data_IF_782525748828
#
_entry.id   IF_782525748828
#
_cell.length_a   1.000
_cell.length_b   1.000
_cell.length_c   1.000
_cell.angle_alpha   90.00
_cell.angle_beta   90.00
_cell.angle_gamma   90.00
#
_symmetry.space_group_name_H-M   'P 1'
#
loop_
_entity.id
_entity.type
_entity.pdbx_description
1 polymer ?
#
# COMPACT_ATOMS: atom_id res chain seq x y z
N UNK A 1 3.89 -78.51 -22.28
CA UNK A 1 2.90 -77.10 -21.77
C UNK A 1 3.21 -76.83 -20.64
N UNK A 2 4.16 -75.72 -21.09
CA UNK A 2 4.71 -74.71 -19.42
C UNK A 2 4.41 -72.54 -20.22
N UNK A 3 3.42 -72.94 -19.81
CA UNK A 3 2.49 -71.10 -19.15
C UNK A 3 3.31 -70.59 -18.20
N UNK A 4 4.54 -69.99 -18.18
CA UNK A 4 4.71 -69.13 -17.26
C UNK A 4 3.70 -67.55 -17.35
N UNK A 5 3.17 -67.19 -17.03
CA UNK A 5 2.48 -66.21 -16.17
C UNK A 5 3.37 -65.28 -15.52
N UNK A 6 4.03 -64.68 -16.43
CA UNK A 6 4.35 -63.02 -15.61
C UNK A 6 3.88 -62.12 -15.43
N UNK A 7 3.17 -61.82 -14.17
CA UNK A 7 2.62 -60.46 -13.43
C UNK A 7 3.93 -59.21 -13.13
N UNK A 8 3.58 -58.71 -14.25
CA UNK A 8 4.32 -57.14 -14.35
C UNK A 8 3.77 -56.59 -13.35
N UNK A 9 4.14 -56.12 -12.65
CA UNK A 9 3.75 -55.05 -11.75
C UNK A 9 4.70 -53.64 -12.31
N UNK A 10 2.83 -53.43 -12.70
CA UNK A 10 2.89 -52.21 -13.33
C UNK A 10 2.51 -50.71 -11.87
N UNK A 11 3.77 -50.83 -11.22
CA UNK A 11 3.85 -49.86 -10.47
C UNK A 11 3.34 -48.03 -10.76
N UNK A 12 2.19 -47.61 -11.02
CA UNK A 12 1.63 -46.60 -11.13
C UNK A 12 2.32 -46.14 -10.29
N UNK A 13 3.56 -44.72 -10.49
CA UNK A 13 3.98 -44.04 -10.15
C UNK A 13 3.51 -42.67 -10.40
N UNK A 14 1.94 -42.67 -9.20
CA UNK A 14 1.44 -41.35 -9.42
C UNK A 14 2.55 -39.88 -9.00
N UNK A 15 2.26 -39.24 -9.96
CA UNK A 15 2.91 -38.10 -10.16
C UNK A 15 2.37 -36.99 -8.73
N UNK A 16 3.34 -36.87 -7.37
CA UNK A 16 3.64 -36.37 -6.40
C UNK A 16 3.39 -34.97 -7.00
N UNK A 17 2.22 -34.01 -7.25
CA UNK A 17 2.13 -32.80 -7.34
C UNK A 17 3.05 -32.22 -6.31
N UNK A 18 4.43 -31.55 -6.78
CA UNK A 18 4.78 -30.77 -5.33
C UNK A 18 4.16 -29.90 -4.75
N UNK A 19 4.25 -29.74 -3.87
CA UNK A 19 3.13 -28.82 -3.28
C UNK A 19 3.59 -27.15 -3.22
N UNK A 20 2.90 -26.47 -3.81
CA UNK A 20 3.58 -25.39 -4.58
C UNK A 20 4.39 -24.11 -3.24
N UNK A 21 5.38 -23.91 -3.25
CA UNK A 21 5.58 -23.39 -2.33
C UNK A 21 5.40 -22.35 -1.25
N UNK A 22 5.31 -21.77 -0.38
CA UNK A 22 4.70 -20.88 0.56
C UNK A 22 5.56 -20.59 1.89
N UNK A 23 6.52 -19.43 2.04
CA UNK A 23 7.15 -19.36 2.77
C UNK A 23 6.50 -19.70 4.57
N UNK A 24 7.12 -20.27 5.10
CA UNK A 24 6.69 -20.08 6.08
C UNK A 24 7.07 -19.02 7.25
N UNK A 25 6.78 -18.64 8.19
CA UNK A 25 6.55 -17.35 8.97
C UNK A 25 8.20 -17.19 9.31
N UNK A 26 9.06 -16.28 9.09
CA UNK A 26 10.42 -16.01 9.51
C UNK A 26 11.37 -16.66 8.17
N UNK A 27 11.29 -17.96 7.33
CA UNK A 27 12.07 -18.11 6.86
C UNK A 27 11.39 -18.18 5.26
N UNK A 28 12.53 -17.38 4.56
CA UNK A 28 12.42 -17.56 2.89
C UNK A 28 13.72 -18.48 2.49
N UNK A 29 13.02 -19.14 1.90
CA UNK A 29 13.97 -20.27 1.06
C UNK A 29 14.48 -19.74 -0.47
N UNK A 30 15.89 -19.51 -0.24
CA UNK A 30 17.06 -18.99 -1.02
C UNK A 30 17.14 -19.86 -2.70
N UNK A 31 17.42 -19.25 -3.11
CA UNK A 31 17.97 -20.31 -4.50
C UNK A 31 19.13 -19.13 -4.90
N UNK A 32 20.17 -19.81 -6.01
CA UNK A 32 20.67 -19.42 -6.42
C UNK A 32 20.43 -19.07 -8.01
N UNK A 33 20.48 -17.60 -8.76
CA UNK A 33 19.87 -17.62 -9.87
C UNK A 33 20.22 -18.90 -11.24
N UNK A 34 20.76 -19.52 -11.60
CA UNK A 34 20.95 -20.47 -12.47
C UNK A 34 20.14 -21.36 -12.30
N UNK A 35 19.98 -21.88 -10.91
CA UNK A 35 18.91 -23.23 -10.38
C UNK A 35 17.20 -22.58 -10.54
N UNK A 36 17.46 -21.44 -11.60
CA UNK A 36 15.75 -20.92 -11.46
C UNK A 36 16.28 -20.53 -13.00
N UNK A 37 16.99 -20.70 -13.53
CA UNK A 37 17.54 -20.30 -15.17
C UNK A 37 16.97 -18.59 -15.20
N UNK A 38 17.58 -18.05 -14.15
CA UNK A 38 17.77 -16.15 -13.85
C UNK A 38 19.39 -15.99 -14.74
N UNK A 39 19.63 -15.15 -15.20
CA UNK A 39 20.98 -14.98 -15.76
C UNK A 39 21.44 -13.75 -14.33
N UNK A 40 22.81 -14.32 -14.01
CA UNK A 40 23.08 -14.29 -12.66
C UNK A 40 24.04 -12.37 -12.91
N UNK A 41 24.54 -12.44 -14.11
CA UNK A 41 24.97 -11.05 -14.64
C UNK A 41 23.73 -10.23 -14.58
N UNK A 42 23.20 -9.98 -15.60
CA UNK A 42 21.83 -9.31 -15.35
C UNK A 42 21.36 -8.69 -13.88
N UNK A 43 21.34 -10.17 -12.98
CA UNK A 43 20.72 -9.61 -11.55
C UNK A 43 21.62 -8.98 -11.16
N UNK A 44 22.97 -9.70 -11.14
CA UNK A 44 24.22 -8.37 -10.89
C UNK A 44 23.77 -7.20 -11.16
N UNK A 45 23.46 -6.79 -12.70
CA UNK A 45 23.91 -5.47 -13.04
C UNK A 45 22.59 -4.44 -12.67
N UNK A 46 21.66 -5.75 -12.33
CA UNK A 46 20.00 -4.93 -11.36
C UNK A 46 20.27 -4.36 -10.08
N UNK A 47 20.93 -5.16 -9.25
CA UNK A 47 21.31 -5.29 -7.85
C UNK A 47 22.07 -3.78 -7.81
N UNK A 48 23.00 -3.83 -9.00
CA UNK A 48 24.38 -2.58 -9.16
C UNK A 48 23.43 -1.14 -9.43
N UNK A 49 22.69 -1.74 -10.07
CA UNK A 49 22.05 -0.44 -10.60
C UNK A 49 20.93 0.14 -9.27
N UNK A 50 20.12 -0.73 -8.79
CA UNK A 50 19.28 -0.21 -7.46
C UNK A 50 20.62 0.72 -6.69
N UNK A 51 21.44 -0.32 -6.26
CA UNK A 51 21.96 0.35 -5.29
C UNK A 51 22.43 2.09 -6.18
N UNK A 52 23.41 1.79 -7.03
CA UNK A 52 23.99 3.37 -7.35
C UNK A 52 23.01 4.50 -7.52
N UNK A 53 21.73 3.92 -8.12
CA UNK A 53 20.10 4.70 -7.95
C UNK A 53 19.67 5.55 -6.70
N UNK A 54 20.64 4.81 -5.38
CA UNK A 54 19.83 5.77 -4.37
C UNK A 54 19.66 7.19 -4.29
N UNK A 55 18.28 7.35 -3.49
CA UNK A 55 18.15 8.77 -3.56
C UNK A 55 18.79 9.72 -2.49
N UNK A 56 19.68 10.79 -3.82
CA UNK A 56 20.48 11.77 -2.22
C UNK A 56 20.25 12.28 -1.48
N UNK A 57 18.82 12.55 -1.35
CA UNK A 57 18.30 13.37 -0.62
C UNK A 57 18.46 13.00 1.42
N UNK A 58 18.21 13.99 2.55
CA UNK A 58 18.79 13.22 3.82
C UNK A 58 17.80 11.85 4.02
N UNK A 59 18.24 11.09 4.94
CA UNK A 59 17.65 10.27 5.35
C UNK A 59 16.68 10.22 6.12
N UNK A 60 16.93 11.22 7.29
CA UNK A 60 15.67 11.92 7.90
C UNK A 60 14.90 12.33 7.40
N UNK A 61 13.21 11.84 7.61
CA UNK A 61 12.15 11.98 6.91
C UNK A 61 11.68 13.20 7.46
N UNK A 62 11.82 13.99 8.34
CA UNK A 62 11.34 15.19 8.68
C UNK A 62 12.30 15.92 7.87
N UNK A 63 13.25 16.14 7.81
CA UNK A 63 13.95 17.00 6.57
C UNK A 63 13.84 16.93 5.57
N UNK A 64 13.26 15.80 4.74
CA UNK A 64 13.29 15.44 3.78
C UNK A 64 11.61 16.45 3.56
N UNK A 65 10.59 16.26 4.15
CA UNK A 65 9.42 16.66 4.32
C UNK A 65 9.54 18.50 4.20
N UNK A 66 10.01 18.59 5.04
CA UNK A 66 10.38 20.24 5.31
C UNK A 66 10.94 21.05 4.15
N UNK A 67 11.83 20.06 3.44
CA UNK A 67 12.84 20.57 2.32
C UNK A 67 11.68 20.34 0.97
N UNK A 68 10.70 19.83 1.10
CA UNK A 68 10.31 19.53 -0.68
C UNK A 68 8.65 20.13 -0.50
N UNK A 69 7.82 19.10 0.03
CA UNK A 69 6.60 19.78 0.12
C UNK A 69 6.06 20.89 1.61
N UNK A 70 7.02 20.83 2.65
CA UNK A 70 6.68 22.33 3.26
C UNK A 70 7.53 23.24 3.05
N UNK A 71 8.26 23.27 2.36
CA UNK A 71 8.94 24.59 1.86
C UNK A 71 7.70 25.05 0.10
N UNK A 72 6.43 24.43 -0.21
CA UNK A 72 5.91 25.35 -1.05
C UNK A 72 4.37 24.98 -0.84
N UNK A 73 4.35 23.94 -0.17
CA UNK A 73 2.84 23.52 0.62
C UNK A 73 2.13 24.22 1.63
N UNK A 74 1.07 24.98 2.02
CA UNK A 74 0.45 25.52 3.20
C UNK A 74 0.08 24.39 4.37
N UNK A 75 -0.16 24.42 5.52
CA UNK A 75 -0.80 23.86 6.77
C UNK A 75 0.80 22.34 6.43
N UNK A 76 1.84 22.38 5.66
CA UNK A 76 2.68 21.13 5.60
C UNK A 76 3.39 20.81 7.51
N UNK A 77 3.07 21.34 8.76
CA UNK A 77 3.16 20.70 9.73
C UNK A 77 3.06 19.24 9.90
N UNK A 78 4.23 18.36 10.10
CA UNK A 78 4.00 17.20 10.58
C UNK A 78 3.27 17.29 12.05
N UNK A 79 2.45 16.04 11.83
CA UNK A 79 1.46 15.81 12.79
C UNK A 79 1.32 14.15 12.93
N UNK A 80 2.09 13.52 12.26
CA UNK A 80 2.38 12.19 12.40
C UNK A 80 3.98 11.87 12.37
N UNK A 81 4.02 10.48 12.79
CA UNK A 81 5.47 9.72 13.60
C UNK A 81 6.45 10.15 12.10
N UNK A 82 7.71 10.37 12.43
CA UNK A 82 8.95 10.20 11.18
C UNK A 82 10.44 9.47 11.67
N UNK A 83 10.89 9.05 10.96
CA UNK A 83 11.93 8.43 10.84
C UNK A 83 13.27 8.96 9.89
N UNK A 84 14.52 7.80 10.36
CA UNK A 84 15.64 8.29 9.63
C UNK A 84 15.54 6.76 8.50
N UNK A 85 15.60 6.86 7.64
CA UNK A 85 15.60 5.58 6.52
C UNK A 85 16.96 4.98 6.24
N UNK A 86 16.60 3.40 5.85
CA UNK A 86 18.10 3.10 5.90
C UNK A 86 18.75 3.54 4.75
N UNK A 87 19.64 3.07 4.74
CA UNK A 87 20.58 3.12 3.30
C UNK A 87 19.99 2.22 2.56
N UNK A 88 19.86 2.15 1.14
CA UNK A 88 19.30 1.32 -0.21
C UNK A 88 19.41 0.17 0.25
N UNK A 89 18.19 -0.43 0.38
CA UNK A 89 17.89 -2.09 0.78
C UNK A 89 16.82 -2.72 -0.28
N UNK A 90 17.22 -3.78 -0.21
CA UNK A 90 16.15 -4.64 -1.22
C UNK A 90 16.21 -6.05 -0.97
N UNK A 91 14.85 -6.35 -1.67
CA UNK A 91 15.04 -8.05 -2.16
C UNK A 91 14.74 -8.15 -3.35
N UNK A 92 15.06 -9.35 -4.04
CA UNK A 92 14.70 -9.89 -5.36
C UNK A 92 13.64 -11.33 -4.85
N UNK A 93 12.86 -11.85 -5.19
CA UNK A 93 11.79 -12.94 -5.30
C UNK A 93 11.72 -13.14 -6.66
N UNK A 94 11.76 -14.67 -7.07
CA UNK A 94 11.46 -15.24 -7.84
C UNK A 94 11.09 -16.86 -7.63
N UNK A 95 9.32 -16.66 -8.10
CA UNK A 95 9.01 -18.40 -7.56
C UNK A 95 9.26 -18.72 -6.39
N UNK A 96 8.68 -17.33 -5.60
CA UNK A 96 9.01 -17.58 -4.05
C UNK A 96 10.19 -17.89 -3.46
N UNK A 97 11.31 -17.68 -4.05
CA UNK A 97 12.58 -17.76 -3.39
C UNK A 97 13.28 -16.59 -3.58
N UNK A 98 14.13 -16.50 -2.71
CA UNK A 98 14.96 -15.20 -2.69
C UNK A 98 16.01 -15.69 -3.75
N UNK A 99 16.24 -14.37 -4.49
CA UNK A 99 17.50 -14.45 -5.29
C UNK A 99 18.11 -13.85 -5.45
N UNK A 100 18.51 -12.57 -4.48
CA UNK A 100 19.22 -11.41 -4.23
C UNK A 100 18.29 -10.35 -3.50
N UNK A 101 19.75 -9.70 -2.38
CA UNK A 101 19.21 -9.31 -1.45
C UNK A 101 20.48 -8.43 -1.41
N UNK A 102 20.01 -7.06 -0.64
CA UNK A 102 21.35 -5.85 -0.72
C UNK A 102 20.72 -4.94 0.39
N UNK A 103 21.69 -4.68 1.20
CA UNK A 103 21.91 -3.43 2.43
C UNK A 103 21.00 -4.11 3.53
N UNK A 104 20.48 -3.02 4.62
CA UNK A 104 19.93 -4.03 5.91
C UNK A 104 18.27 -4.13 5.59
N UNK A 105 18.02 -4.91 4.84
CA UNK A 105 16.21 -5.41 4.72
C UNK A 105 15.41 -5.45 5.84
N UNK A 106 16.54 -6.06 6.90
CA UNK A 106 15.50 -6.10 9.00
C UNK A 106 15.27 -4.37 8.74
N UNK A 107 15.91 -3.19 8.67
CA UNK A 107 15.62 -2.24 8.86
C UNK A 107 14.18 -1.67 8.80
N UNK A 108 13.72 -0.23 9.57
CA UNK A 108 12.39 -0.58 9.90
C UNK A 108 11.89 1.03 9.41
N UNK A 109 11.75 0.67 7.77
CA UNK A 109 11.47 1.92 6.81
C UNK A 109 9.94 2.69 7.01
N UNK A 110 10.05 3.78 7.11
CA UNK A 110 8.66 4.50 6.36
C UNK A 110 8.49 4.05 5.08
N UNK A 111 7.19 3.40 4.82
CA UNK A 111 6.92 3.10 3.29
C UNK A 111 5.96 4.32 2.85
N UNK A 112 5.74 5.31 3.15
CA UNK A 112 4.97 6.17 2.57
C UNK A 112 3.42 6.09 2.14
N UNK A 113 3.64 5.93 0.76
CA UNK A 113 2.25 5.64 0.18
C UNK A 113 1.72 4.13 -0.41
N UNK A 114 3.28 3.21 0.28
CA UNK A 114 2.52 2.03 0.27
C UNK A 114 1.79 1.55 1.38
N UNK A 115 1.43 2.52 2.06
CA UNK A 115 0.44 2.24 2.67
C UNK A 115 -1.22 2.46 2.69
N UNK A 116 -1.13 3.38 1.39
CA UNK A 116 -2.48 3.01 0.57
C UNK A 116 -2.91 1.96 0.05
N UNK A 117 -1.76 0.91 -0.46
CA UNK A 117 -2.45 -0.77 -0.51
C UNK A 117 -2.96 -1.67 1.00
N UNK A 118 -2.39 -1.50 2.07
CA UNK A 118 -2.72 -2.07 2.66
C UNK A 118 -4.42 -1.12 3.20
N UNK A 119 -4.68 -0.14 3.17
CA UNK A 119 -5.92 0.79 3.24
C UNK A 119 -6.83 0.42 1.96
N UNK A 120 -6.63 0.19 1.12
CA UNK A 120 -7.16 -0.67 -0.34
C UNK A 120 -8.06 -2.09 0.41
N UNK A 121 -6.31 -2.60 0.43
CA UNK A 121 -6.80 -4.31 1.17
C UNK A 121 -7.97 -4.24 2.41
N UNK A 122 -7.98 -3.41 3.34
CA UNK A 122 -8.65 -3.52 4.45
C UNK A 122 -9.94 -3.09 3.99
N UNK A 123 -10.30 -2.20 3.20
CA UNK A 123 -11.60 -1.73 2.24
C UNK A 123 -12.00 -2.67 1.81
N UNK A 124 -11.47 -3.58 0.52
CA UNK A 124 -11.59 -4.27 -0.11
C UNK A 124 -12.43 -5.76 1.07
N UNK A 125 -11.47 -6.03 2.23
CA UNK A 125 -11.95 -6.99 3.13
C UNK A 125 -13.32 -6.55 3.61
N UNK A 126 -13.71 -5.16 4.28
CA UNK A 126 -14.64 -5.07 4.28
C UNK A 126 -16.07 -5.28 3.68
N UNK A 127 -15.89 -4.85 2.16
CA UNK A 127 -16.70 -5.37 1.12
C UNK A 127 -16.90 -6.84 1.13
N UNK A 128 -15.63 -7.59 1.00
CA UNK A 128 -15.48 -9.30 1.50
C UNK A 128 -16.85 -9.26 2.17
N UNK A 129 -16.79 -8.67 3.22
CA UNK A 129 -18.08 -9.66 4.68
C UNK A 129 -18.78 -8.63 4.22
N UNK A 130 -19.42 -7.64 3.23
CA UNK A 130 -20.76 -7.15 3.46
C UNK A 130 -20.38 -5.94 4.09
N UNK A 131 -19.54 -5.84 4.80
CA UNK A 131 -19.74 -4.43 5.93
C UNK A 131 -19.90 -2.93 4.87
N UNK A 132 -19.33 -3.21 3.59
CA UNK A 132 -19.90 -2.68 2.44
C UNK A 132 -20.15 -3.16 1.77
N UNK A 133 -21.88 -3.11 0.81
CA UNK A 133 -22.56 -3.72 -0.11
C UNK A 133 -22.06 -3.66 -1.34
N UNK A 134 -21.98 -2.46 -1.70
CA UNK A 134 -21.56 -2.08 -3.23
C UNK A 134 -20.39 -0.92 -3.13
N UNK A 135 -19.03 -0.97 -4.25
CA UNK A 135 -18.72 -0.01 -4.18
C UNK A 135 -19.03 1.09 -5.22
N UNK A 136 -20.32 1.08 -6.11
CA UNK A 136 -21.00 1.93 -6.43
C UNK A 136 -22.11 2.79 -4.95
N UNK A 137 -21.95 2.33 -4.13
CA UNK A 137 -23.02 2.65 -2.91
C UNK A 137 -22.35 4.38 -2.57
N UNK A 138 -23.24 5.18 -2.42
CA UNK A 138 -22.67 6.28 -1.53
C UNK A 138 -21.88 5.85 -0.15
N UNK A 139 -21.43 6.87 0.32
CA UNK A 139 -20.69 6.87 1.07
C UNK A 139 -21.34 7.36 2.39
N UNK A 140 -22.07 8.10 2.33
CA UNK A 140 -22.49 8.81 3.77
C UNK A 140 -23.59 8.05 4.16
N UNK A 141 -24.22 7.42 3.65
CA UNK A 141 -25.25 6.41 4.34
C UNK A 141 -24.52 4.96 5.18
N UNK A 142 -23.34 5.04 5.36
CA UNK A 142 -22.67 4.06 6.22
C UNK A 142 -22.20 4.55 7.16
N UNK A 143 -21.94 6.05 7.68
CA UNK A 143 -21.22 6.79 8.47
C UNK A 143 -21.99 6.41 9.57
N UNK A 144 -21.48 6.78 10.97
CA UNK A 144 -22.46 6.78 11.89
C UNK A 144 -23.12 7.93 11.74
N UNK A 145 -24.41 8.17 12.87
CA UNK A 145 -25.04 9.20 13.31
C UNK A 145 -23.90 10.40 13.67
N UNK A 146 -24.49 11.80 13.46
CA UNK A 146 -23.74 12.66 13.77
C UNK A 146 -22.50 12.95 12.82
N UNK A 147 -22.10 12.01 12.13
CA UNK A 147 -20.91 11.87 11.26
C UNK A 147 -21.11 13.05 10.23
N UNK A 148 -20.63 13.96 10.12
CA UNK A 148 -21.30 14.81 8.67
C UNK A 148 -20.15 15.51 7.78
N UNK A 149 -19.54 13.96 7.48
CA UNK A 149 -18.07 14.00 6.45
C UNK A 149 -18.67 13.94 5.03
N UNK A 150 -20.34 13.67 5.12
CA UNK A 150 -20.40 13.78 3.08
C UNK A 150 -22.35 14.77 3.23
N UNK A 151 -21.79 15.86 4.15
CA UNK A 151 -23.55 16.57 3.70
C UNK A 151 -23.08 17.28 2.84
N UNK A 152 -24.02 18.30 1.82
CA UNK A 152 -23.99 19.01 1.36
C UNK A 152 -24.55 18.59 -0.62
N UNK A 153 -24.77 18.89 -0.91
CA UNK A 153 -25.34 19.39 -2.26
C UNK A 153 -23.83 17.67 -3.21
N UNK A 154 -22.59 18.45 -3.22
CA UNK A 154 -21.34 18.31 -3.53
C UNK A 154 -20.95 16.17 -3.06
N UNK A 155 -20.85 16.69 -1.51
CA UNK A 155 -19.93 15.67 -0.58
C UNK A 155 -21.22 14.18 -0.74
N UNK A 156 -21.69 14.49 -0.74
CA UNK A 156 -23.48 13.76 -0.77
C UNK A 156 -23.49 12.47 -2.11
N UNK A 157 -22.52 12.79 -3.04
CA UNK A 157 -22.51 12.28 -4.38
C UNK A 157 -21.43 11.15 -4.12
N UNK A 158 -20.58 11.19 -3.25
CA UNK A 158 -19.15 10.14 -3.27
C UNK A 158 -19.80 8.98 -2.87
N UNK A 159 -19.33 7.85 -3.57
CA UNK A 159 -18.90 6.74 -4.14
C UNK A 159 -17.73 5.85 -2.92
N UNK A 160 -18.34 4.68 -2.84
CA UNK A 160 -16.96 4.35 -2.27
C UNK A 160 -15.71 3.71 -3.35
N UNK A 161 -15.97 3.88 -4.57
CA UNK A 161 -15.16 3.09 -5.58
C UNK A 161 -14.65 5.18 -5.99
N UNK A 162 -15.24 5.82 -5.86
CA UNK A 162 -14.49 7.67 -5.96
C UNK A 162 -13.51 7.60 -4.92
N UNK A 163 -13.44 7.25 -3.50
CA UNK A 163 -12.20 7.28 -2.90
C UNK A 163 -11.21 6.49 -3.14
N UNK A 164 -11.75 5.32 -3.63
CA UNK A 164 -10.85 4.28 -3.82
C UNK A 164 -9.75 4.65 -4.78
N UNK A 165 -10.65 5.49 -6.34
CA UNK A 165 -10.01 5.74 -7.40
C UNK A 165 -9.10 6.99 -7.07
N UNK A 166 -9.35 7.88 -6.18
CA UNK A 166 -9.24 9.08 -6.20
C UNK A 166 -9.53 10.07 -6.71
N UNK A 167 -11.02 9.93 -7.01
CA UNK A 167 -11.53 10.92 -7.96
C UNK A 167 -12.90 11.24 -7.54
N UNK A 168 -12.62 11.35 -5.90
CA UNK A 168 -14.01 11.68 -5.01
C UNK A 168 -14.12 13.38 -5.27
N UNK A 169 -13.05 14.22 -5.59
CA UNK A 169 -13.57 15.66 -5.57
C UNK A 169 -13.64 16.12 -4.21
N UNK A 170 -13.79 15.59 -2.76
CA UNK A 170 -14.19 15.45 -1.58
C UNK A 170 -13.74 16.80 -0.88
N UNK A 171 -14.56 18.24 -0.55
CA UNK A 171 -14.55 19.03 0.12
C UNK A 171 -14.35 19.24 1.52
N UNK A 172 -13.36 19.90 2.00
CA UNK A 172 -13.58 19.86 4.02
C UNK A 172 -12.45 19.68 4.56
N UNK A 173 -12.30 19.82 5.87
CA UNK A 173 -10.90 19.40 6.53
C UNK A 173 -10.75 18.29 7.22
N UNK A 174 -9.91 17.81 7.18
CA UNK A 174 -9.50 16.62 8.13
C UNK A 174 -8.44 16.73 8.90
N UNK A 175 -8.26 16.46 10.46
CA UNK A 175 -7.25 16.15 11.10
C UNK A 175 -6.60 18.18 11.09
N UNK A 176 -7.08 18.81 10.69
CA UNK A 176 -6.86 20.21 10.61
C UNK A 176 -6.00 20.56 9.12
N UNK A 177 -6.23 19.42 8.18
CA UNK A 177 -5.56 19.82 6.90
C UNK A 177 -7.12 19.76 6.03
N UNK A 178 -7.46 21.18 5.20
CA UNK A 178 -8.36 21.08 4.16
C UNK A 178 -7.95 20.50 3.06
N UNK A 179 -8.70 20.13 2.36
CA UNK A 179 -8.55 19.31 1.00
C UNK A 179 -7.78 19.84 -0.03
N UNK A 180 -7.94 20.92 0.03
CA UNK A 180 -7.21 21.90 -0.86
C UNK A 180 -5.51 22.52 -0.82
N UNK A 181 -5.48 22.10 0.49
CA UNK A 181 -3.37 22.29 1.36
C UNK A 181 -2.89 20.88 0.43
N UNK A 182 -2.61 20.04 0.47
CA UNK A 182 -2.20 18.71 -0.58
C UNK A 182 -2.56 18.68 -2.03
N UNK A 183 -1.01 19.71 -2.53
CA UNK A 183 -0.83 19.50 -3.96
C UNK A 183 -2.14 20.67 -4.16
N UNK A 184 -2.00 22.03 -3.84
CA UNK A 184 -2.91 23.13 -4.00
C UNK A 184 -3.10 23.38 -5.86
N UNK A 185 -4.27 23.84 -5.83
CA UNK A 185 -3.95 24.55 -7.24
C UNK A 185 -4.50 25.37 -7.16
N UNK A 186 -3.54 26.51 -8.20
CA UNK A 186 -3.60 28.10 -8.79
C UNK A 186 -2.36 28.40 -8.85
N UNK A 187 -2.53 29.70 -9.09
CA UNK A 187 -1.76 30.39 -9.08
C UNK A 187 -0.53 31.41 -8.08
N UNK A 188 -1.99 31.36 -6.72
CA UNK A 188 -1.51 32.34 -5.88
C UNK A 188 -2.12 31.63 -4.83
N UNK A 189 -0.94 31.81 -3.52
CA UNK A 189 -2.15 31.27 -2.01
C UNK A 189 -3.60 31.60 -2.13
N UNK A 190 -4.25 32.53 -2.28
CA UNK A 190 -5.25 32.69 -2.57
C UNK A 190 -6.59 32.31 -3.13
N UNK A 191 -5.56 31.45 -4.69
CA UNK A 191 -6.33 30.76 -5.21
C UNK A 191 -6.80 29.49 -4.92
N UNK A 192 -5.96 28.92 -3.92
CA UNK A 192 -5.55 27.29 -3.65
C UNK A 192 -6.64 27.42 -3.01
N UNK A 193 -7.53 28.07 -2.19
CA UNK A 193 -9.35 27.68 -1.09
C UNK A 193 -10.79 27.34 -2.13
N UNK A 194 -9.93 28.60 -3.42
CA UNK A 194 -11.41 28.44 -4.53
C UNK A 194 -10.88 26.85 -5.68
N UNK A 195 -10.30 26.41 -5.24
CA UNK A 195 -10.35 25.79 -6.59
C UNK A 195 -11.47 25.28 -7.25
N UNK A 196 -12.03 24.55 -8.59
CA UNK A 196 -13.11 24.02 -8.97
C UNK A 196 -13.40 23.22 -8.46
N UNK A 197 -14.62 22.95 -8.16
CA UNK A 197 -15.34 21.92 -7.66
C UNK A 197 -15.70 21.04 -8.57
N UNK A 198 -15.61 19.95 -8.56
CA UNK A 198 -15.46 18.84 -9.96
C UNK A 198 -16.60 17.36 -9.63
N UNK A 199 -17.03 17.48 -10.75
CA UNK A 199 -18.09 16.76 -10.22
C UNK A 199 -17.61 15.29 -9.59
N UNK A 200 -17.69 14.26 -8.40
CA UNK A 200 -17.08 13.19 -7.88
C UNK A 200 -17.68 12.21 -9.24
N UNK A 201 -16.10 11.49 -9.62
CA UNK A 201 -16.09 10.44 -10.14
C UNK A 201 -14.95 10.79 -11.76
N UNK A 202 -15.13 12.22 -11.75
CA UNK A 202 -14.69 12.44 -13.49
C UNK A 202 -13.38 13.06 -13.49
N UNK A 203 -12.94 13.34 -12.48
CA UNK A 203 -11.28 13.92 -12.41
C UNK A 203 -10.28 13.32 -11.17
N UNK A 204 -9.37 13.14 -11.40
CA UNK A 204 -8.75 12.10 -10.97
C UNK A 204 -7.30 13.58 -10.28
N UNK A 205 -7.38 13.31 -9.02
CA UNK A 205 -6.41 13.89 -8.16
C UNK A 205 -5.80 13.29 -6.63
N UNK A 206 -4.41 12.96 -7.12
CA UNK A 206 -3.50 12.58 -5.70
C UNK A 206 -3.90 13.46 -4.51
N UNK A 207 -4.66 12.51 -3.60
CA UNK A 207 -4.89 13.65 -2.73
C UNK A 207 -5.02 12.71 -1.30
N UNK A 208 -3.77 13.40 -0.27
CA UNK A 208 -3.96 12.51 1.52
C UNK A 208 -4.87 12.88 1.65
N UNK A 209 -5.54 13.93 2.22
CA UNK A 209 -6.65 14.42 2.68
C UNK A 209 -7.84 13.51 2.40
N UNK A 210 -8.23 13.32 1.44
CA UNK A 210 -8.94 12.26 0.11
C UNK A 210 -8.64 10.57 1.12
N UNK A 211 -7.72 10.47 0.94
CA UNK A 211 -6.97 9.08 1.42
C UNK A 211 -7.33 9.25 3.01
N UNK A 212 -7.05 9.93 3.76
CA UNK A 212 -7.31 9.89 5.08
C UNK A 212 -8.84 10.17 5.74
N UNK A 213 -10.06 10.32 4.64
CA UNK A 213 -11.13 10.37 4.53
C UNK A 213 -11.57 9.27 4.43
N UNK A 214 -11.01 8.16 3.42
CA UNK A 214 -11.38 6.88 3.24
C UNK A 214 -10.93 5.95 4.00
N UNK A 215 -9.79 5.98 5.10
CA UNK A 215 -9.48 5.49 6.56
C UNK A 215 -10.57 5.33 7.22
N UNK A 216 -10.70 6.77 7.91
CA UNK A 216 -11.91 7.34 8.80
C UNK A 216 -13.36 6.36 8.41
N UNK A 217 -13.37 6.70 7.04
CA UNK A 217 -14.81 5.82 6.39
C UNK A 217 -14.70 4.52 6.68
N UNK A 218 -13.76 4.04 6.28
CA UNK A 218 -13.66 1.94 6.23
C UNK A 218 -12.98 2.23 7.86
N UNK A 219 -12.79 2.96 8.86
CA UNK A 219 -12.55 2.73 10.12
C UNK A 219 -14.06 2.24 10.85
N UNK A 220 -14.96 3.13 10.92
CA UNK A 220 -16.39 2.98 10.38
C UNK A 220 -17.06 2.34 10.38
N UNK A 221 -16.67 1.34 9.15
CA UNK A 221 -17.50 0.09 8.67
C UNK A 221 -17.11 -0.95 9.45
N UNK A 222 -15.65 -0.86 9.73
CA UNK A 222 -15.23 -2.21 10.62
C UNK A 222 -15.76 -1.77 12.09
N UNK A 223 -16.11 -0.82 12.59
CA UNK A 223 -16.06 -0.30 13.77
C UNK A 223 -14.95 -0.96 14.80
N UNK A 224 -13.72 -0.72 14.18
CA UNK A 224 -12.95 -1.85 14.66
C UNK A 224 -11.51 -0.50 14.48
N UNK A 225 -10.36 -0.33 14.82
CA UNK A 225 -8.93 -0.24 14.69
C UNK A 225 -8.30 -0.88 13.12
N UNK A 226 -8.12 -0.13 12.30
CA UNK A 226 -7.88 -0.98 10.96
C UNK A 226 -6.38 -1.58 11.14
N UNK A 227 -5.49 -1.13 11.92
CA UNK A 227 -4.45 -2.18 12.11
C UNK A 227 -4.65 -3.30 12.57
N UNK A 228 -5.99 -3.62 13.63
CA UNK A 228 -6.21 -4.58 14.39
C UNK A 228 -7.36 -5.56 13.26
N UNK A 229 -7.65 -4.92 12.29
CA UNK A 229 -8.38 -6.01 10.66
C UNK A 229 -7.04 -6.35 10.21
N UNK A 230 -6.12 -5.20 9.82
CA UNK A 230 -5.14 -5.56 8.95
C UNK A 230 -4.26 -7.07 9.55
N UNK A 231 -3.93 -6.66 10.79
CA UNK A 231 -3.52 -7.82 11.53
C UNK A 231 -3.91 -9.16 11.65
N UNK A 232 -5.43 -9.66 11.86
CA UNK A 232 -5.94 -10.62 12.16
C UNK A 232 -6.78 -11.16 10.68
N UNK A 233 -6.78 -10.28 9.64
CA UNK A 233 -7.60 -10.82 8.59
C UNK A 233 -6.44 -11.11 7.27
N UNK A 234 -5.00 -10.77 7.52
CA UNK A 234 -4.26 -10.69 6.75
C UNK A 234 -2.61 -10.98 6.76
N UNK A 235 -2.15 -9.75 7.80
CA UNK A 235 -0.75 -10.13 8.58
C UNK A 235 -0.87 -11.72 8.76
N UNK A 236 -1.51 -11.81 10.06
CA UNK A 236 -1.37 -13.30 10.70
C UNK A 236 -1.91 -14.80 10.09
N UNK A 237 -2.54 -14.49 9.29
CA UNK A 237 -2.75 -15.93 8.33
C UNK A 237 -1.49 -15.59 7.13
N UNK A 238 -0.68 -14.40 6.97
CA UNK A 238 0.38 -14.87 5.83
C UNK A 238 1.39 -14.98 6.47
N UNK A 239 1.85 -15.07 8.06
CA UNK A 239 2.55 -15.27 8.72
C UNK A 239 3.95 -13.96 8.51
N UNK A 240 2.83 -12.80 8.33
CA UNK A 240 3.75 -11.10 8.86
C UNK A 240 4.38 -11.48 10.01
N UNK A 241 5.62 -10.76 9.82
CA UNK A 241 6.49 -10.11 11.42
C UNK A 241 5.36 -9.36 12.20
N UNK A 242 5.47 -9.25 13.72
CA UNK A 242 4.23 -8.36 14.18
C UNK A 242 4.96 -7.36 15.00
N UNK A 243 6.04 -7.20 13.92
CA UNK A 243 6.73 -5.34 14.26
C UNK A 243 6.76 -4.87 13.40
N UNK A 244 5.64 -4.40 12.44
CA UNK A 244 4.87 -3.54 12.04
C UNK A 244 3.89 -2.45 13.00
N UNK A 245 4.39 -1.10 12.34
CA UNK A 245 2.52 -0.26 12.66
C UNK A 245 2.18 0.34 11.93
N UNK A 246 1.20 0.89 12.22
CA UNK A 246 0.14 1.64 11.26
C UNK A 246 -0.68 2.55 12.15
N UNK A 247 0.24 3.88 11.89
CA UNK A 247 0.38 5.17 13.04
C UNK A 247 -1.04 6.24 12.67
N UNK A 248 -1.86 6.48 13.06
CA UNK A 248 -2.41 8.18 12.65
C UNK A 248 -1.51 8.78 13.08
N UNK A 249 -2.41 10.14 12.48
CA UNK A 249 -1.80 11.54 13.35
C UNK A 249 -2.09 11.70 14.91
N UNK A 250 -1.27 12.46 15.49
CA UNK A 250 -1.65 13.39 16.76
C UNK A 250 -2.95 13.57 16.90
N UNK A 251 -3.70 13.93 16.50
CA UNK A 251 -4.90 14.40 16.47
C UNK A 251 -6.38 14.14 15.83
N UNK A 252 -5.86 12.64 15.34
CA UNK A 252 -6.76 11.43 14.38
C UNK A 252 -7.36 11.06 15.26
N UNK A 253 -8.36 11.15 16.21
CA UNK A 253 -8.23 9.70 17.17
C UNK A 253 -10.28 10.83 17.40
N UNK A 254 -10.67 9.58 17.42
CA UNK A 254 -12.25 9.70 17.47
C UNK A 254 -12.76 8.94 18.84
N UNK A 255 -14.12 9.33 18.95
CA UNK A 255 -14.67 8.11 19.96
C UNK A 255 -16.10 7.21 18.82
N UNK A 256 -16.04 5.90 19.11
CA UNK A 256 -16.24 4.76 18.51
C UNK A 256 -16.80 3.89 19.63
N UNK A 257 -18.13 3.90 19.70
CA UNK A 257 -18.64 2.98 20.27
C UNK A 257 -18.31 3.21 22.02
N UNK A 258 -18.05 3.91 22.39
CA UNK A 258 -17.71 4.43 23.70
C UNK A 258 -16.29 4.23 24.12
N UNK A 259 -15.33 4.02 22.93
CA UNK A 259 -13.94 3.95 22.75
C UNK A 259 -12.90 5.01 21.91
N UNK A 260 -12.06 5.53 22.71
CA UNK A 260 -11.34 6.70 22.04
C UNK A 260 -10.12 5.34 21.25
N UNK A 261 -10.89 5.69 19.65
CA UNK A 261 -9.70 5.07 18.46
C UNK A 261 -9.11 5.68 17.74
N UNK A 262 -7.98 5.31 16.96
CA UNK A 262 -7.43 6.42 16.00
C UNK A 262 -7.65 5.80 14.83
N UNK A 263 -8.00 7.34 14.34
CA UNK A 263 -8.06 6.83 12.69
C UNK A 263 -6.74 6.83 12.23
N UNK A 264 -5.86 5.52 11.48
CA UNK A 264 -4.40 5.83 10.26
C UNK A 264 -4.79 7.18 9.05
N UNK A 265 -3.23 7.31 9.57
CA UNK A 265 -3.47 8.10 8.31
C UNK A 265 -3.14 6.92 7.19
N UNK A 266 -3.93 7.19 5.79
CA UNK A 266 -3.52 6.57 4.76
C UNK A 266 -2.72 6.94 3.67
N UNK A 267 -1.63 7.81 4.11
CA UNK A 267 -1.00 8.20 3.48
C UNK A 267 0.48 9.08 4.53
N UNK A 268 1.40 9.32 3.87
CA UNK A 268 2.47 9.84 4.36
C UNK A 268 2.99 11.62 4.46
N UNK A 269 2.11 12.13 3.98
CA UNK A 269 2.15 13.78 3.67
C UNK A 269 2.53 14.91 4.85
N UNK A 270 2.29 14.14 6.28
CA UNK A 270 1.97 15.16 7.04
C UNK A 270 2.62 14.19 8.68
N UNK A 271 3.56 12.84 7.96
CA UNK A 271 4.00 12.48 9.13
C UNK A 271 3.44 11.59 8.40
N UNK A 272 4.11 9.74 9.09
CA UNK A 272 3.69 8.33 8.34
C UNK A 272 2.31 7.83 8.56
N UNK A 273 2.17 7.17 7.73
CA UNK A 273 1.06 6.16 7.87
C UNK A 273 1.74 5.03 8.17
N UNK A 274 3.07 4.23 7.96
CA UNK A 274 2.99 2.83 7.98
C UNK A 274 4.31 2.12 8.06
N UNK A 275 4.62 2.01 9.35
CA UNK A 275 6.42 1.66 9.62
C UNK A 275 5.91 0.09 9.23
N UNK A 276 7.69 -0.35 8.68
CA UNK A 276 7.00 -1.96 7.71
C UNK A 276 8.40 -2.38 8.63
N UNK A 277 9.01 -3.79 8.77
CA UNK A 277 10.09 -4.25 9.13
C UNK A 277 10.12 -5.84 8.23
N UNK A 278 11.29 -6.88 8.57
CA UNK A 278 11.42 -7.79 7.83
C UNK A 278 9.97 -8.89 7.80
N UNK A 279 9.45 -8.72 6.52
CA UNK A 279 8.34 -9.44 6.37
C UNK A 279 7.57 -8.79 5.53
N UNK A 280 7.17 -7.79 5.46
CA UNK A 280 6.27 -6.82 3.89
C UNK A 280 6.60 -6.78 2.78
N UNK A 281 7.77 -7.26 2.72
CA UNK A 281 7.71 -8.08 1.34
C UNK A 281 7.25 -9.36 0.87
N UNK A 282 6.35 -10.15 2.12
CA UNK A 282 5.38 -11.18 1.99
C UNK A 282 4.01 -10.55 1.53
N UNK A 283 3.87 -9.07 2.13
CA UNK A 283 2.67 -8.54 0.95
C UNK A 283 2.87 -8.11 0.07
N UNK A 284 4.01 -7.47 -0.08
CA UNK A 284 4.02 -6.94 -1.42
C UNK A 284 4.15 -8.01 -2.86
N UNK A 285 4.66 -9.33 -2.37
CA UNK A 285 4.38 -11.16 -3.38
C UNK A 285 3.25 -11.47 -3.12
N UNK A 286 2.39 -10.90 -2.30
CA UNK A 286 1.18 -11.23 -2.31
C UNK A 286 -0.04 -10.31 -3.29
N UNK A 287 0.12 -9.34 -3.15
CA UNK A 287 -0.46 -7.76 -4.01
C UNK A 287 -0.54 -8.36 -5.06
N UNK A 288 1.32 -8.50 -5.72
CA UNK A 288 1.16 -9.13 -6.88
C UNK A 288 0.61 -10.10 -7.34
N UNK A 289 0.77 -11.04 -6.65
CA UNK A 289 -0.04 -12.39 -7.23
C UNK A 289 -1.06 -12.49 -7.57
N UNK A 290 -2.13 -11.57 -6.96
CA UNK A 290 -3.33 -11.00 -7.34
C UNK A 290 -3.59 -10.05 -8.44
N UNK A 291 -3.15 -9.37 -8.68
CA UNK A 291 -3.05 -8.88 -9.96
C UNK A 291 -2.19 -9.28 -11.15
N UNK A 292 -1.34 -10.40 -10.46
CA UNK A 292 -0.73 -11.26 -12.40
C UNK A 292 -1.51 -12.30 -12.60
N UNK A 293 -2.82 -12.96 -11.99
CA UNK A 293 -3.88 -13.38 -11.88
C UNK A 293 -4.41 -13.37 -13.78
N UNK A 294 -4.02 -12.04 -13.83
CA UNK A 294 -5.04 -11.62 -15.68
C UNK A 294 -4.14 -11.40 -16.82
N UNK A 295 -2.55 -11.65 -16.59
CA UNK A 295 -1.52 -11.80 -17.48
C UNK A 295 -0.25 -12.27 -16.74
N UNK A 296 0.37 -13.60 -17.26
CA UNK A 296 1.75 -13.84 -16.72
C UNK A 296 2.67 -13.08 -16.74
N UNK A 297 2.79 -12.41 -15.49
CA UNK A 297 4.59 -11.65 -15.33
C UNK A 297 4.70 -12.37 -13.97
N UNK A 298 5.80 -12.69 -13.73
CA UNK A 298 5.64 -13.83 -12.76
C UNK A 298 6.96 -12.70 -12.12
N UNK A 299 6.87 -11.43 -11.91
CA UNK A 299 8.14 -10.94 -11.58
C UNK A 299 7.46 -10.16 -9.95
N UNK A 300 8.17 -9.70 -8.66
CA UNK A 300 8.18 -8.87 -8.11
C UNK A 300 9.35 -8.60 -7.98
N UNK A 301 9.33 -7.04 -7.97
CA UNK A 301 10.48 -6.43 -7.51
C UNK A 301 10.01 -5.03 -6.74
N UNK A 302 10.56 -5.90 -5.33
CA UNK A 302 10.11 -4.78 -4.26
C UNK A 302 11.34 -4.26 -3.62
N UNK A 303 11.04 -2.86 -4.31
CA UNK A 303 12.58 -1.73 -3.61
C UNK A 303 11.83 -0.83 -2.57
N UNK A 304 12.89 -0.59 -1.65
CA UNK A 304 12.24 0.39 -0.44
C UNK A 304 12.14 1.91 -0.98
N UNK A 305 12.04 2.43 -2.36
CA UNK A 305 12.52 3.46 -3.11
C UNK A 305 10.87 4.28 -2.80
N UNK A 306 11.19 5.55 -2.00
CA UNK A 306 10.86 6.92 -1.87
C UNK A 306 11.25 7.45 -3.65
N UNK A 307 10.11 7.58 -4.11
CA UNK A 307 10.10 7.80 -5.81
C UNK A 307 9.69 9.45 -5.41
N UNK A 308 10.30 10.26 -5.96
CA UNK A 308 9.64 11.50 -6.21
C UNK A 308 8.56 11.62 -6.95
N UNK A 309 7.49 12.46 -7.09
CA UNK A 309 6.65 12.40 -7.86
C UNK A 309 7.17 12.86 -9.34
N UNK A 310 6.59 12.16 -10.47
CA UNK A 310 7.36 11.99 -11.82
C UNK A 310 7.40 13.21 -12.46
N UNK A 311 8.55 13.73 -12.45
CA UNK A 311 8.04 14.89 -14.20
C UNK A 311 8.84 14.28 -15.23
N UNK A 312 7.87 13.64 -16.08
CA UNK A 312 8.74 14.03 -17.63
C UNK A 312 9.27 12.67 -18.05
N UNK A 313 8.56 11.23 -17.73
CA UNK A 313 9.18 10.25 -18.69
C UNK A 313 7.55 9.80 -19.74
N UNK A 314 8.22 9.36 -21.00
CA UNK A 314 7.08 8.76 -21.85
C UNK A 314 6.57 7.75 -21.47
N UNK A 315 4.83 7.93 -21.48
CA UNK A 315 3.61 7.20 -20.76
C UNK A 315 3.47 5.61 -21.40
N UNK A 316 4.68 5.13 -21.61
CA UNK A 316 4.49 3.52 -22.54
C UNK A 316 5.11 2.46 -21.60
N UNK A 317 6.01 2.57 -20.53
CA UNK A 317 6.19 1.49 -19.82
C UNK A 317 6.01 1.53 -18.15
N UNK A 318 5.67 2.48 -17.79
CA UNK A 318 5.11 2.29 -16.22
C UNK A 318 3.53 2.16 -15.87
N UNK A 319 3.26 0.46 -16.28
CA UNK A 319 1.93 0.16 -15.48
C UNK A 319 2.14 -1.17 -14.69
N UNK A 320 2.85 -1.23 -13.75
CA UNK A 320 3.17 -1.83 -12.53
C UNK A 320 3.66 -1.29 -11.41
N UNK A 321 3.02 -0.37 -10.53
CA UNK A 321 3.28 -0.19 -9.02
C UNK A 321 2.04 0.69 -8.31
N UNK A 322 1.16 1.07 -8.97
CA UNK A 322 -0.11 1.24 -8.06
C UNK A 322 -1.54 0.83 -8.99
N UNK A 323 -1.61 -0.56 -8.20
CA UNK A 323 -3.24 -1.44 -8.36
C UNK A 323 -4.52 -0.24 -8.27
N UNK A 324 -4.43 0.42 -9.38
CA UNK A 324 -6.19 1.01 -9.40
C UNK A 324 -5.35 2.52 -9.69
#
# INVERSE_FOLDING_TARGET
MRIIAVLSLLLLALPVAAKPYFPPPGQWATATPASLKVDEQKLAEAVAYAIASENPASRDQAIVQATTFGAKEPYDQIIGPMGVRAAANGVIIYRGKLIAQWGDVDSVDMTHSIAKTFLTTVTGLAWQQGLIRDLQDRVGPYMPHGVDLYQGEHNSQIRWDHLLRQTSDWQGTLWGKPDWADRPEGQTPADWPNRPLRTPGTFYKYNDVRINLLALSTLYVWRKPLPQVLNEQLMQPIGASATWRWYGYENSWIELDGQRVQSVSGGGHWGEAFLSMPGIWRVLAICSCVMASGRGSNWLVATGLNWPAPVGLPTRNMALLTGF
#
